data_IF_109703235597
#
_entry.id   IF_109703235597
#
_cell.length_a   1.000
_cell.length_b   1.000
_cell.length_c   1.000
_cell.angle_alpha   90.00
_cell.angle_beta   90.00
_cell.angle_gamma   90.00
#
_symmetry.space_group_name_H-M   'P 1'
#
loop_
_entity.id
_entity.type
_entity.pdbx_description
1 polymer ?
#
# COMPACT_ATOMS: atom_id res chain seq x y z
N UNK A 1 -44.29 5.47 -114.00
CA UNK A 1 -43.02 4.89 -113.50
C UNK A 1 -43.07 6.34 -112.12
N UNK A 2 -43.34 6.44 -111.03
CA UNK A 2 -42.73 7.23 -110.15
C UNK A 2 -42.33 6.65 -108.39
N UNK A 3 -40.96 7.00 -108.34
CA UNK A 3 -40.14 7.00 -107.25
C UNK A 3 -41.03 6.38 -105.99
N UNK A 4 -39.97 5.66 -105.06
CA UNK A 4 -40.49 5.75 -104.10
C UNK A 4 -39.87 6.14 -102.64
N UNK A 5 -40.53 7.26 -101.88
CA UNK A 5 -40.00 7.59 -100.79
C UNK A 5 -39.55 7.04 -99.84
N UNK A 6 -38.23 6.39 -99.69
CA UNK A 6 -37.99 5.93 -98.26
C UNK A 6 -36.61 6.25 -97.71
N UNK A 7 -35.72 7.05 -97.96
CA UNK A 7 -34.59 6.97 -97.10
C UNK A 7 -34.58 7.43 -95.78
N UNK A 8 -35.39 8.72 -95.70
CA UNK A 8 -35.38 9.84 -94.40
C UNK A 8 -35.91 9.25 -92.94
N UNK A 9 -37.17 8.08 -93.17
CA UNK A 9 -37.69 7.66 -91.86
C UNK A 9 -36.98 6.42 -91.68
N UNK A 10 -36.69 6.01 -91.86
CA UNK A 10 -35.41 4.35 -91.29
C UNK A 10 -34.26 5.03 -90.77
N UNK A 11 -33.10 6.36 -91.41
CA UNK A 11 -32.30 7.15 -91.02
C UNK A 11 -32.61 7.65 -89.39
N UNK A 12 -34.07 8.31 -89.27
CA UNK A 12 -34.32 9.01 -87.91
C UNK A 12 -34.45 7.87 -86.70
N UNK A 13 -35.50 6.59 -87.31
CA UNK A 13 -35.62 5.18 -86.30
C UNK A 13 -34.19 4.50 -85.82
N UNK A 14 -33.22 4.48 -87.15
CA UNK A 14 -31.31 4.36 -86.69
C UNK A 14 -31.01 5.02 -85.67
N UNK A 15 -30.82 6.44 -85.82
CA UNK A 15 -30.48 7.54 -84.82
C UNK A 15 -30.95 7.56 -83.56
N UNK A 16 -31.97 6.88 -83.43
CA UNK A 16 -33.10 7.32 -81.95
C UNK A 16 -32.84 5.54 -81.46
N UNK A 17 -32.76 4.94 -82.19
CA UNK A 17 -32.44 3.20 -81.71
C UNK A 17 -30.90 3.31 -80.93
N UNK A 18 -29.66 4.02 -81.83
CA UNK A 18 -28.75 4.04 -81.81
C UNK A 18 -28.28 5.23 -80.15
N UNK A 19 -29.10 6.32 -79.94
CA UNK A 19 -29.14 7.39 -78.66
C UNK A 19 -29.56 6.24 -77.92
N UNK A 20 -30.64 5.30 -77.67
CA UNK A 20 -31.12 4.63 -76.55
C UNK A 20 -30.85 3.47 -76.26
N UNK A 21 -29.60 3.32 -77.35
CA UNK A 21 -28.63 2.00 -76.74
C UNK A 21 -27.49 2.73 -76.53
N UNK A 22 -26.84 3.77 -76.34
CA UNK A 22 -25.66 4.43 -75.78
C UNK A 22 -26.26 5.19 -74.22
N UNK A 23 -27.36 5.60 -74.48
CA UNK A 23 -28.01 5.57 -72.99
C UNK A 23 -28.00 4.44 -72.58
N UNK A 24 -28.52 3.67 -72.90
CA UNK A 24 -28.64 2.39 -71.96
C UNK A 24 -27.80 1.40 -71.69
N UNK A 25 -26.56 2.11 -72.15
CA UNK A 25 -25.17 1.39 -72.08
C UNK A 25 -24.41 2.17 -71.39
N UNK A 26 -24.56 3.77 -71.04
CA UNK A 26 -24.10 4.76 -70.49
C UNK A 26 -24.74 4.84 -68.59
N UNK A 27 -26.08 4.53 -68.15
CA UNK A 27 -26.22 4.41 -67.41
C UNK A 27 -25.36 3.56 -66.26
N UNK A 28 -25.55 1.81 -66.70
CA UNK A 28 -24.84 1.31 -65.94
C UNK A 28 -23.19 1.51 -65.15
N UNK A 29 -22.46 1.92 -65.91
CA UNK A 29 -21.25 2.81 -65.81
C UNK A 29 -20.89 3.85 -65.19
N UNK A 30 -21.83 4.47 -65.43
CA UNK A 30 -21.68 5.78 -64.06
C UNK A 30 -22.12 5.45 -62.63
N UNK A 31 -23.24 4.53 -62.64
CA UNK A 31 -23.63 3.49 -61.16
C UNK A 31 -22.94 2.55 -60.93
N UNK A 32 -21.94 2.06 -61.79
CA UNK A 32 -21.06 1.36 -61.36
C UNK A 32 -19.46 2.13 -60.69
N UNK A 33 -19.35 2.91 -61.49
CA UNK A 33 -18.28 3.96 -61.06
C UNK A 33 -18.69 4.75 -59.80
N UNK A 34 -19.75 5.50 -59.55
CA UNK A 34 -20.73 5.57 -58.22
C UNK A 34 -20.35 4.51 -56.89
N UNK A 35 -21.08 3.43 -57.38
CA UNK A 35 -20.36 2.28 -56.71
C UNK A 35 -19.14 1.96 -55.91
N UNK A 36 -18.40 2.55 -56.80
CA UNK A 36 -16.57 1.92 -56.61
C UNK A 36 -16.48 3.70 -55.81
N UNK A 37 -16.64 4.33 -56.16
CA UNK A 37 -16.28 5.37 -55.42
C UNK A 37 -16.88 5.20 -54.13
N UNK A 38 -18.15 5.45 -53.70
CA UNK A 38 -18.67 4.35 -52.35
C UNK A 38 -17.91 3.47 -51.33
N UNK A 39 -17.60 3.10 -52.26
CA UNK A 39 -16.85 1.68 -51.52
C UNK A 39 -15.21 2.08 -50.88
N UNK A 40 -15.02 2.87 -51.60
CA UNK A 40 -13.51 3.45 -51.21
C UNK A 40 -13.53 4.21 -50.34
N UNK A 41 -14.81 5.50 -50.19
CA UNK A 41 -14.64 6.53 -49.36
C UNK A 41 -15.40 5.59 -48.12
N UNK A 42 -16.05 4.73 -47.91
CA UNK A 42 -16.01 4.01 -46.34
C UNK A 42 -15.31 3.16 -46.33
N UNK A 43 -14.12 2.47 -47.08
CA UNK A 43 -13.16 1.94 -47.02
C UNK A 43 -12.00 2.90 -46.13
N UNK A 44 -11.75 4.04 -46.74
CA UNK A 44 -11.23 5.26 -46.38
C UNK A 44 -11.66 5.49 -45.11
N UNK A 45 -13.03 5.73 -44.69
CA UNK A 45 -13.83 6.21 -43.34
C UNK A 45 -13.30 4.73 -42.12
N UNK A 46 -13.15 3.65 -42.82
CA UNK A 46 -13.03 2.50 -41.72
C UNK A 46 -11.43 2.51 -41.38
N UNK A 47 -10.42 3.03 -42.08
CA UNK A 47 -9.29 3.12 -42.15
C UNK A 47 -8.79 4.75 -41.14
N UNK A 48 -9.53 5.56 -41.16
CA UNK A 48 -9.43 6.59 -40.39
C UNK A 48 -10.00 6.55 -39.08
N UNK A 49 -11.24 5.63 -38.50
CA UNK A 49 -11.97 5.12 -37.42
C UNK A 49 -10.37 4.13 -36.70
N UNK A 50 -9.83 3.58 -37.97
CA UNK A 50 -8.95 2.53 -36.96
C UNK A 50 -7.66 3.25 -36.68
N UNK A 51 -7.29 4.22 -37.37
CA UNK A 51 -5.99 5.24 -36.97
C UNK A 51 -6.35 6.07 -35.66
N UNK A 52 -7.29 6.20 -34.74
CA UNK A 52 -8.24 6.85 -34.63
C UNK A 52 -8.17 6.35 -32.64
N UNK A 53 -8.55 5.02 -32.95
CA UNK A 53 -8.59 4.08 -32.26
C UNK A 53 -7.23 3.77 -31.63
N UNK A 54 -6.15 3.55 -31.98
CA UNK A 54 -4.65 3.09 -31.90
C UNK A 54 -4.01 4.15 -31.36
N UNK A 55 -4.55 5.25 -31.74
CA UNK A 55 -4.21 6.85 -31.43
C UNK A 55 -4.53 6.76 -29.94
N UNK A 56 -5.82 6.54 -29.86
CA UNK A 56 -6.10 6.87 -28.50
C UNK A 56 -5.72 5.27 -27.58
N UNK A 57 -5.87 4.51 -27.97
CA UNK A 57 -4.79 3.38 -27.40
C UNK A 57 -3.89 3.59 -26.49
N UNK A 58 -2.96 4.13 -27.55
CA UNK A 58 -1.30 4.84 -27.29
C UNK A 58 -1.26 5.95 -26.33
N UNK A 59 -2.60 7.10 -26.81
CA UNK A 59 -2.39 7.87 -25.67
C UNK A 59 -3.08 7.55 -24.06
N UNK A 60 -3.57 6.61 -24.30
CA UNK A 60 -4.07 5.64 -22.46
C UNK A 60 -2.77 5.57 -21.85
N UNK A 61 -2.24 4.44 -22.87
CA UNK A 61 -0.79 3.89 -22.50
C UNK A 61 0.24 4.58 -21.92
N UNK A 62 0.34 5.91 -22.79
CA UNK A 62 1.36 6.90 -22.71
C UNK A 62 0.98 7.61 -21.64
N UNK A 63 -0.28 7.37 -20.66
CA UNK A 63 -0.86 8.55 -19.78
C UNK A 63 -0.63 7.33 -18.23
N UNK A 64 -0.78 6.63 -18.28
CA UNK A 64 -0.84 5.60 -17.18
C UNK A 64 0.79 5.14 -17.20
N UNK A 65 1.26 5.25 -18.35
CA UNK A 65 2.85 5.17 -17.83
C UNK A 65 3.25 6.53 -17.13
N UNK A 66 3.02 7.52 -17.53
CA UNK A 66 3.39 8.94 -17.05
C UNK A 66 2.84 9.02 -15.58
N UNK A 67 1.77 8.45 -15.39
CA UNK A 67 1.19 8.19 -13.52
C UNK A 67 1.78 7.06 -12.69
N UNK A 68 2.24 6.41 -13.75
CA UNK A 68 3.29 5.33 -12.86
C UNK A 68 4.83 6.23 -12.33
N UNK A 69 5.33 6.74 -13.57
CA UNK A 69 6.67 7.93 -13.61
C UNK A 69 6.49 8.55 -12.52
N UNK A 70 5.32 9.39 -12.20
CA UNK A 70 5.20 10.59 -11.50
C UNK A 70 4.91 9.79 -9.65
N UNK A 71 4.29 8.84 -9.63
CA UNK A 71 4.44 8.41 -8.58
C UNK A 71 5.89 7.70 -8.09
N UNK A 72 6.04 7.18 -8.74
CA UNK A 72 7.79 6.89 -8.88
C UNK A 72 8.73 8.10 -8.00
N UNK A 73 8.84 9.00 -9.01
CA UNK A 73 9.24 10.35 -8.72
C UNK A 73 9.04 10.61 -7.75
N UNK A 74 7.41 10.66 -7.10
CA UNK A 74 7.14 11.11 -5.51
C UNK A 74 7.70 10.39 -4.45
N UNK A 75 7.69 9.16 -4.75
CA UNK A 75 8.19 8.39 -3.40
C UNK A 75 9.81 8.24 -3.44
N UNK A 76 10.34 8.66 -4.59
CA UNK A 76 12.04 9.00 -4.44
C UNK A 76 12.47 10.32 -3.97
N UNK A 77 11.62 11.08 -3.83
CA UNK A 77 11.57 12.45 -3.31
C UNK A 77 11.98 12.96 -1.86
N UNK A 78 11.22 11.98 -1.07
CA UNK A 78 11.46 11.57 0.45
C UNK A 78 12.49 10.33 0.85
N UNK A 79 13.46 11.03 1.18
CA UNK A 79 13.79 9.47 2.04
C UNK A 79 12.84 9.30 3.07
N UNK A 80 11.65 8.62 2.70
CA UNK A 80 10.59 8.13 3.51
C UNK A 80 10.80 7.32 4.68
N UNK A 81 11.53 7.69 5.78
CA UNK A 81 11.47 6.57 6.79
C UNK A 81 9.93 6.21 7.53
N UNK A 82 10.07 4.99 7.62
CA UNK A 82 8.44 4.25 8.02
C UNK A 82 8.82 4.23 9.59
N UNK A 83 8.25 4.73 10.49
CA UNK A 83 8.10 3.81 11.71
C UNK A 83 6.93 2.90 11.91
N UNK A 84 7.27 1.70 12.34
CA UNK A 84 6.26 0.79 12.17
C UNK A 84 6.45 0.43 14.18
N UNK A 85 4.95 0.45 14.87
CA UNK A 85 4.83 -0.28 15.55
C UNK A 85 4.29 -1.63 16.29
N UNK A 86 5.34 -2.66 16.49
CA UNK A 86 4.87 -4.07 16.41
C UNK A 86 4.39 -4.05 17.99
N UNK A 87 3.00 -4.95 18.21
CA UNK A 87 2.28 -4.58 19.26
C UNK A 87 2.17 -6.24 19.65
N UNK A 88 2.72 -7.18 20.29
CA UNK A 88 2.50 -8.25 20.37
C UNK A 88 0.90 -8.78 21.54
N UNK A 89 0.15 -7.98 21.62
CA UNK A 89 -1.17 -8.23 22.21
C UNK A 89 -2.29 -7.84 21.60
N UNK A 90 -3.34 -8.27 21.10
CA UNK A 90 -4.15 -8.42 20.57
C UNK A 90 -5.05 -7.57 20.68
N UNK A 91 -5.64 -7.03 22.28
CA UNK A 91 -6.27 -6.38 22.59
C UNK A 91 -5.72 -4.79 22.80
N UNK A 92 -4.43 -4.74 23.20
CA UNK A 92 -3.41 -3.60 22.83
C UNK A 92 -3.22 -2.73 21.54
N UNK A 93 -2.98 -4.10 20.97
CA UNK A 93 -3.60 -3.56 19.00
C UNK A 93 -4.58 -3.14 18.72
N UNK A 94 -5.82 -3.76 19.16
CA UNK A 94 -6.89 -3.32 18.78
C UNK A 94 -7.40 -1.66 19.61
N UNK A 95 -6.98 -1.81 20.69
CA UNK A 95 -6.92 -0.22 21.39
C UNK A 95 -6.49 0.91 20.68
N UNK A 96 -4.80 1.01 20.66
CA UNK A 96 -4.11 1.79 19.87
C UNK A 96 -5.21 2.16 18.05
N UNK A 97 -5.23 1.20 17.64
CA UNK A 97 -5.55 0.68 16.36
C UNK A 97 -6.93 1.84 16.17
N UNK A 98 -7.99 1.58 17.16
CA UNK A 98 -9.10 2.64 17.74
C UNK A 98 -9.06 3.65 17.66
N UNK A 99 -7.58 4.42 18.25
CA UNK A 99 -7.85 5.89 18.77
C UNK A 99 -6.49 6.48 17.70
N UNK A 100 -5.94 6.02 17.13
CA UNK A 100 -4.81 6.27 15.97
C UNK A 100 -5.40 6.88 14.57
N UNK A 101 -5.05 7.44 14.43
CA UNK A 101 -5.50 7.83 12.72
C UNK A 101 -4.10 9.39 12.08
N UNK A 102 -4.30 9.11 10.97
CA UNK A 102 -3.04 9.60 10.42
C UNK A 102 -2.73 11.25 10.80
N UNK A 103 -3.61 11.74 11.67
CA UNK A 103 -3.65 13.05 12.42
C UNK A 103 -3.07 13.05 13.75
N UNK A 104 -2.96 11.11 14.53
CA UNK A 104 -3.31 11.35 15.81
C UNK A 104 -2.48 10.15 15.41
N UNK A 105 -1.35 9.86 15.33
CA UNK A 105 -0.21 8.74 15.43
C UNK A 105 1.21 9.14 15.75
N UNK A 106 1.10 10.24 16.77
CA UNK A 106 2.47 10.52 17.24
C UNK A 106 2.48 9.77 18.88
N UNK A 107 3.21 8.83 19.14
CA UNK A 107 3.37 8.17 20.71
C UNK A 107 4.57 8.19 20.58
N UNK A 108 4.59 8.82 22.30
CA UNK A 108 5.57 9.24 22.77
C UNK A 108 6.69 9.81 22.05
N UNK A 109 6.34 11.18 21.02
CA UNK A 109 7.29 11.63 20.30
C UNK A 109 7.45 10.78 18.84
N UNK A 110 7.40 9.97 18.76
CA UNK A 110 7.40 9.37 17.39
C UNK A 110 6.37 9.29 16.69
N UNK A 111 5.88 9.65 15.16
CA UNK A 111 5.09 9.24 14.41
C UNK A 111 4.79 8.23 13.87
N UNK A 112 3.91 7.30 14.28
CA UNK A 112 3.74 6.03 13.78
C UNK A 112 3.11 5.53 12.25
N UNK A 113 3.54 5.20 11.66
CA UNK A 113 2.92 5.24 10.00
C UNK A 113 2.11 3.77 9.75
N UNK A 114 2.56 2.66 10.69
CA UNK A 114 1.62 1.76 10.89
C UNK A 114 2.08 0.79 11.75
N UNK A 115 0.78 -0.29 12.20
CA UNK A 115 0.90 -0.66 13.75
C UNK A 115 0.27 -2.62 12.99
N UNK A 116 1.44 -3.59 13.54
CA UNK A 116 1.68 -4.61 13.74
C UNK A 116 1.23 -5.24 14.42
N UNK A 117 0.33 -6.31 14.51
CA UNK A 117 0.15 -7.03 15.62
C UNK A 117 1.24 -8.50 15.62
N UNK A 118 1.59 -8.66 16.66
CA UNK A 118 3.00 -9.10 16.17
C UNK A 118 2.65 -11.07 16.62
N UNK A 119 1.34 -11.10 17.77
CA UNK A 119 0.93 -12.61 17.69
C UNK A 119 2.27 -13.25 18.44
N UNK A 120 2.25 -12.98 19.80
CA UNK A 120 3.54 -13.51 20.54
C UNK A 120 4.86 -14.12 19.43
N UNK A 121 5.12 -14.94 20.10
CA UNK A 121 6.22 -16.27 19.15
C UNK A 121 6.03 -15.93 17.87
N UNK A 122 5.34 -15.61 16.68
CA UNK A 122 5.25 -15.48 15.38
C UNK A 122 5.60 -14.39 14.96
N UNK A 123 6.13 -13.48 15.59
CA UNK A 123 6.23 -12.47 14.68
C UNK A 123 8.54 -12.39 14.71
N UNK A 124 8.67 -13.69 15.38
CA UNK A 124 9.98 -13.60 15.98
C UNK A 124 10.11 -14.85 14.99
N UNK A 125 9.87 -15.40 14.09
CA UNK A 125 9.82 -16.72 13.45
C UNK A 125 10.98 -16.28 11.99
N UNK A 126 11.81 -17.40 12.18
CA UNK A 126 13.06 -17.15 10.34
C UNK A 126 12.24 -17.25 9.38
N UNK A 127 11.01 -18.69 9.26
CA UNK A 127 10.47 -18.96 8.28
C UNK A 127 9.20 -17.66 8.14
N UNK A 128 8.98 -16.91 6.95
CA UNK A 128 8.33 -15.90 6.47
C UNK A 128 8.97 -14.74 7.67
N UNK A 129 10.03 -14.75 7.66
CA UNK A 129 10.56 -13.42 8.66
C UNK A 129 9.99 -12.07 8.28
N UNK A 130 10.33 -11.27 9.54
CA UNK A 130 9.74 -9.64 8.85
C UNK A 130 10.67 -8.95 8.20
N UNK A 131 12.26 -9.77 7.90
CA UNK A 131 12.97 -9.06 6.94
C UNK A 131 12.11 -9.11 5.41
N UNK A 132 11.53 -10.70 5.40
CA UNK A 132 10.79 -10.57 3.75
C UNK A 132 9.93 -10.32 3.38
N UNK A 133 8.96 -9.55 4.54
CA UNK A 133 8.10 -8.71 4.58
C UNK A 133 7.96 -7.33 4.12
N UNK A 134 9.33 -7.12 5.04
CA UNK A 134 9.50 -5.79 4.65
C UNK A 134 10.38 -5.45 3.16
N UNK A 135 11.39 -6.10 3.08
CA UNK A 135 11.85 -6.17 1.50
C UNK A 135 10.77 -6.37 0.14
N UNK A 136 9.64 -7.30 0.70
CA UNK A 136 8.27 -7.44 -0.40
C UNK A 136 7.80 -6.14 -0.39
N UNK A 137 7.25 -5.57 0.42
CA UNK A 137 6.28 -4.33 1.32
C UNK A 137 6.56 -2.99 1.07
N UNK A 138 7.85 -2.72 1.89
CA UNK A 138 8.22 -1.66 1.61
C UNK A 138 9.89 -1.66 0.81
N UNK A 139 9.69 -1.88 -0.06
CA UNK A 139 10.95 -1.83 -1.09
C UNK A 139 11.57 -0.28 -1.30
N UNK A 140 12.84 -0.31 -1.38
CA UNK A 140 13.65 1.25 -1.42
C UNK A 140 12.80 2.36 -0.35
N UNK A 141 12.13 1.18 0.83
CA UNK A 141 11.47 2.25 2.09
C UNK A 141 12.42 2.22 3.44
N UNK A 142 12.81 3.45 4.20
CA UNK A 142 13.96 2.75 5.30
C UNK A 142 12.66 2.47 6.40
N UNK A 143 13.06 1.80 7.00
CA UNK A 143 11.84 1.37 7.64
C UNK A 143 12.48 1.01 9.55
N UNK A 144 11.98 1.58 10.88
CA UNK A 144 12.19 1.58 11.69
C UNK A 144 11.06 0.79 12.56
N UNK A 145 11.11 -0.56 13.27
CA UNK A 145 10.17 -0.84 13.90
C UNK A 145 10.69 -0.86 15.51
N UNK A 146 9.36 -0.48 16.25
CA UNK A 146 9.63 -0.32 17.41
C UNK A 146 8.71 -1.60 18.29
N UNK A 147 9.42 -2.36 19.04
CA UNK A 147 8.56 -3.49 19.91
C UNK A 147 8.08 -2.95 20.97
N UNK A 148 6.54 -3.04 21.27
CA UNK A 148 6.02 -3.32 22.51
C UNK A 148 5.52 -4.57 22.67
N UNK A 149 5.61 -5.47 23.84
CA UNK A 149 4.87 -5.98 24.37
C UNK A 149 4.69 -6.52 25.83
N UNK A 150 4.61 -7.46 26.77
CA UNK A 150 3.93 -7.81 27.88
C UNK A 150 5.81 -7.17 28.59
N UNK A 151 5.48 -6.84 30.17
CA UNK A 151 6.86 -7.07 30.61
C UNK A 151 6.98 -8.15 31.64
N UNK A 152 6.99 -9.15 30.53
CA UNK A 152 7.74 -10.66 31.47
C UNK A 152 8.82 -11.66 30.71
N UNK A 153 9.20 -12.53 31.29
CA UNK A 153 10.22 -13.27 30.17
C UNK A 153 9.99 -13.94 29.11
N UNK A 154 8.93 -14.16 28.35
CA UNK A 154 8.10 -14.25 27.10
C UNK A 154 8.46 -13.50 26.22
N UNK A 155 7.61 -12.11 26.41
CA UNK A 155 8.01 -10.68 25.74
C UNK A 155 9.35 -10.37 25.61
N UNK A 156 9.86 -10.64 26.91
CA UNK A 156 11.76 -10.36 26.58
C UNK A 156 12.09 -10.99 25.50
N UNK A 157 12.03 -12.37 25.60
CA UNK A 157 12.14 -13.71 24.72
C UNK A 157 11.95 -13.50 23.54
N UNK A 158 10.79 -12.71 23.15
CA UNK A 158 10.00 -12.66 21.94
C UNK A 158 11.24 -11.59 21.05
N UNK A 159 11.28 -10.18 21.84
CA UNK A 159 12.22 -8.94 21.64
C UNK A 159 13.41 -9.73 20.81
N UNK A 160 14.37 -10.29 21.87
CA UNK A 160 15.61 -10.91 21.96
C UNK A 160 15.35 -11.67 20.09
N UNK A 161 14.86 -12.52 19.93
CA UNK A 161 14.85 -13.67 18.74
C UNK A 161 14.63 -12.58 17.68
N UNK A 162 13.10 -11.80 18.18
CA UNK A 162 12.96 -10.94 16.68
C UNK A 162 14.02 -9.90 16.35
N UNK A 163 14.60 -9.14 17.08
CA UNK A 163 16.47 -8.85 16.89
C UNK A 163 17.09 -9.51 16.10
N UNK A 164 17.38 -10.90 16.70
CA UNK A 164 18.68 -11.27 16.33
C UNK A 164 18.18 -12.90 14.93
N UNK A 165 17.18 -12.34 14.73
CA UNK A 165 16.42 -13.39 13.13
C UNK A 165 16.61 -12.47 12.29
N UNK A 166 16.31 -10.84 12.08
CA UNK A 166 16.37 -9.93 11.11
C UNK A 166 17.34 -8.70 11.35
N UNK A 167 18.84 -9.01 11.50
CA UNK A 167 20.21 -8.20 11.18
C UNK A 167 20.13 -7.16 10.80
N UNK A 168 19.06 -7.32 9.64
CA UNK A 168 19.26 -6.53 8.51
C UNK A 168 17.92 -5.27 8.70
N UNK A 169 17.22 -5.13 9.78
CA UNK A 169 16.16 -4.20 10.17
C UNK A 169 16.84 -3.75 11.12
N UNK A 170 16.11 -2.41 11.40
CA UNK A 170 16.24 -1.47 12.39
C UNK A 170 15.17 -1.72 13.50
N UNK A 171 15.23 -2.62 14.02
CA UNK A 171 14.60 -2.87 15.29
C UNK A 171 14.75 -2.26 16.44
N UNK A 172 13.80 -1.56 17.23
CA UNK A 172 14.42 -1.03 18.84
C UNK A 172 12.97 -1.46 19.62
N UNK A 173 13.59 -1.34 20.78
CA UNK A 173 12.61 -1.48 21.86
C UNK A 173 11.66 0.02 21.65
N UNK A 174 10.61 -0.71 22.13
CA UNK A 174 9.52 1.12 22.06
C UNK A 174 9.73 1.17 24.25
N UNK A 175 11.12 1.49 24.27
CA UNK A 175 11.11 1.89 25.85
C UNK A 175 10.27 2.35 26.59
N UNK A 176 9.96 3.65 25.83
CA UNK A 176 9.22 4.77 26.41
C UNK A 176 7.24 4.23 26.64
N UNK A 177 7.37 3.41 26.02
CA UNK A 177 6.05 2.35 26.83
C UNK A 177 6.60 1.74 27.93
N UNK A 178 6.96 0.69 28.02
CA UNK A 178 8.01 0.14 29.42
C UNK A 178 8.23 0.71 30.08
N UNK A 179 8.71 2.12 30.51
CA UNK A 179 8.59 3.44 31.61
C UNK A 179 6.90 3.59 31.52
N UNK A 180 6.16 4.04 30.31
CA UNK A 180 5.08 4.35 31.24
C UNK A 180 4.11 2.93 32.18
N UNK A 181 4.49 2.01 31.95
CA UNK A 181 3.98 0.25 32.50
C UNK A 181 4.18 0.45 33.84
N UNK A 182 6.12 0.96 34.06
CA UNK A 182 6.21 0.99 35.29
C UNK A 182 5.64 1.99 35.84
N UNK A 183 5.41 3.07 35.55
CA UNK A 183 4.84 4.13 36.14
C UNK A 183 3.41 4.21 37.03
N UNK A 184 2.80 2.76 35.99
CA UNK A 184 1.17 2.44 36.71
C UNK A 184 1.42 1.69 37.15
N UNK A 185 2.80 0.81 37.64
CA UNK A 185 2.74 -0.44 38.31
C UNK A 185 3.00 0.24 39.82
N UNK A 186 3.94 1.29 39.44
CA UNK A 186 4.48 1.51 40.58
C UNK A 186 3.70 1.53 42.15
N UNK A 187 2.35 1.70 42.13
CA UNK A 187 1.80 1.78 43.81
C UNK A 187 0.98 -0.14 44.16
N UNK A 188 0.96 -0.40 42.80
CA UNK A 188 -0.23 -1.66 43.00
C UNK A 188 1.05 -3.37 42.36
N UNK A 189 2.34 -3.06 42.59
CA UNK A 189 3.27 -4.03 42.31
C UNK A 189 3.41 -5.53 42.76
N UNK A 190 2.60 -5.14 43.84
CA UNK A 190 2.66 -6.30 45.07
C UNK A 190 1.10 -6.91 44.49
N UNK A 191 0.11 -6.75 44.02
CA UNK A 191 -1.18 -6.87 43.22
C UNK A 191 -1.13 -7.46 41.80
N UNK A 192 0.06 -6.86 41.17
CA UNK A 192 0.87 -7.78 39.67
C UNK A 192 0.57 -9.04 39.86
N UNK A 193 0.27 -9.47 38.47
CA UNK A 193 -0.09 -11.00 38.26
C UNK A 193 0.99 -11.25 38.53
N UNK A 194 1.17 -13.02 38.75
CA UNK A 194 2.02 -13.35 38.89
C UNK A 194 1.96 -14.88 37.90
N UNK A 195 3.66 -15.34 37.18
CA UNK A 195 3.78 -15.87 36.27
C UNK A 195 3.37 -17.02 36.36
N UNK A 196 2.76 -17.97 35.82
CA UNK A 196 2.71 -19.50 35.86
C UNK A 196 4.15 -20.30 36.18
N UNK A 197 4.02 -21.25 37.23
CA UNK A 197 5.33 -21.97 37.51
C UNK A 197 6.34 -22.44 36.59
N UNK A 198 7.47 -21.98 37.02
CA UNK A 198 8.71 -21.68 36.44
C UNK A 198 9.19 -21.55 35.33
N UNK A 199 8.63 -20.71 35.05
CA UNK A 199 9.45 -20.31 33.53
C UNK A 199 10.91 -20.21 33.42
N UNK A 200 11.48 -20.50 32.24
CA UNK A 200 13.04 -20.89 32.39
C UNK A 200 13.65 -19.40 32.61
N UNK A 201 14.13 -19.12 33.41
CA UNK A 201 14.70 -17.61 33.92
C UNK A 201 15.91 -17.85 32.53
N UNK A 202 15.81 -16.82 31.54
CA UNK A 202 16.67 -16.81 30.38
C UNK A 202 17.93 -15.40 30.79
N UNK A 203 18.57 -15.78 32.00
CA UNK A 203 19.05 -14.61 32.67
C UNK A 203 19.96 -13.44 31.74
N UNK A 204 20.46 -14.06 30.94
CA UNK A 204 21.03 -13.59 29.47
C UNK A 204 20.48 -12.42 28.66
N UNK A 205 18.83 -13.15 28.21
CA UNK A 205 18.42 -12.24 27.71
C UNK A 205 17.78 -11.48 28.84
N UNK A 206 17.43 -11.59 29.75
CA UNK A 206 16.79 -10.28 30.55
C UNK A 206 18.48 -9.27 30.46
N UNK A 207 19.45 -9.63 31.17
CA UNK A 207 20.38 -8.56 31.07
C UNK A 207 20.78 -7.84 29.31
N UNK A 208 20.25 -8.38 28.58
CA UNK A 208 20.34 -7.88 27.45
C UNK A 208 19.27 -6.91 27.19
N UNK A 209 18.12 -7.46 27.88
CA UNK A 209 16.76 -6.75 27.67
C UNK A 209 17.05 -5.31 28.86
N UNK A 210 17.69 -5.55 29.77
CA UNK A 210 17.55 -4.13 30.88
C UNK A 210 18.41 -3.12 30.50
N UNK A 211 19.73 -3.85 29.39
CA UNK A 211 20.79 -2.87 28.94
C UNK A 211 19.96 -1.41 28.43
N UNK A 212 18.76 -1.63 27.56
CA UNK A 212 18.03 -0.50 27.12
C UNK A 212 17.50 0.52 28.25
N UNK A 213 17.33 0.88 29.66
CA UNK A 213 17.36 0.74 30.45
C UNK A 213 18.40 1.56 31.69
N UNK A 214 17.97 2.71 32.29
CA UNK A 214 18.69 3.51 33.04
C UNK A 214 18.46 2.26 34.39
N UNK A 215 19.77 2.65 34.95
CA UNK A 215 19.49 2.20 36.39
C UNK A 215 18.38 1.90 37.47
N UNK A 216 18.44 2.81 37.17
CA UNK A 216 17.07 2.85 38.20
C UNK A 216 15.66 1.72 37.74
N UNK A 217 15.74 1.81 36.52
CA UNK A 217 14.69 0.90 35.63
C UNK A 217 14.88 -0.10 36.19
N UNK A 218 16.34 -0.77 35.24
CA UNK A 218 17.16 -1.87 35.68
C UNK A 218 17.10 -2.61 37.09
N UNK A 219 16.54 -2.28 38.10
CA UNK A 219 16.35 -2.89 39.53
C UNK A 219 15.16 -2.96 39.65
N UNK A 220 14.31 -2.07 39.22
CA UNK A 220 12.48 -2.05 39.16
C UNK A 220 12.17 -3.51 38.07
N UNK A 221 12.92 -3.51 37.21
CA UNK A 221 12.35 -4.79 36.03
C UNK A 221 12.38 -6.00 36.79
N UNK A 222 14.10 -5.94 37.27
CA UNK A 222 14.56 -7.38 37.95
C UNK A 222 13.94 -7.67 39.01
N UNK A 223 13.41 -6.82 39.66
CA UNK A 223 12.96 -7.27 41.31
C UNK A 223 11.26 -7.39 41.21
N UNK A 224 10.96 -7.17 40.01
CA UNK A 224 9.28 -7.76 39.58
C UNK A 224 9.41 -8.82 38.95
N UNK A 225 10.46 -9.12 37.91
CA UNK A 225 10.38 -10.34 37.34
C UNK A 225 11.08 -11.53 38.41
N UNK A 226 12.26 -10.95 38.64
CA UNK A 226 12.46 -12.38 40.13
C UNK A 226 11.98 -12.66 41.05
N UNK A 227 10.27 -11.57 41.35
CA UNK A 227 9.67 -11.92 42.29
C UNK A 227 8.20 -12.85 41.92
N UNK A 228 8.48 -13.64 40.64
CA UNK A 228 8.14 -14.30 39.74
C UNK A 228 6.61 -13.51 38.98
N UNK A 229 6.83 -12.11 38.88
CA UNK A 229 5.44 -11.22 39.11
C UNK A 229 5.84 -10.93 37.32
N UNK A 230 5.01 -10.29 37.17
CA UNK A 230 5.18 -9.77 35.35
C UNK A 230 4.02 -7.82 35.54
N UNK A 231 4.24 -7.39 34.37
CA UNK A 231 3.24 -6.08 33.93
C UNK A 231 2.71 -6.56 32.36
N UNK A 232 1.24 -6.33 32.68
CA UNK A 232 0.89 -6.89 31.35
C UNK A 232 0.79 -5.75 30.40
N UNK A 233 0.52 -5.64 28.79
CA UNK A 233 0.46 -4.14 28.17
C UNK A 233 -1.31 -3.62 28.74
N UNK A 234 -1.92 -4.19 29.16
CA UNK A 234 -3.10 -3.95 29.44
C UNK A 234 -3.24 -2.86 30.82
N UNK A 235 -2.12 -2.33 31.72
CA UNK A 235 -2.15 -2.20 32.63
C UNK A 235 -2.41 -0.26 32.14
N UNK A 236 -1.78 -0.08 30.65
CA UNK A 236 -2.10 0.85 29.85
C UNK A 236 -3.47 0.68 29.38
N UNK A 237 -4.45 1.55 29.56
CA UNK A 237 -5.97 1.80 29.19
C UNK A 237 -6.28 2.70 27.79
N UNK A 238 -6.99 2.56 27.54
CA UNK A 238 -7.51 3.45 26.22
C UNK A 238 -7.02 5.15 26.86
N UNK A 239 -7.49 5.72 27.67
CA UNK A 239 -7.34 6.51 28.39
C UNK A 239 -5.86 7.33 28.25
N UNK A 240 -4.73 6.52 28.73
CA UNK A 240 -3.63 6.80 28.85
C UNK A 240 -2.60 6.39 27.71
N UNK A 241 -3.51 5.63 26.73
CA UNK A 241 -2.80 5.86 25.30
C UNK A 241 -3.20 7.25 24.59
N UNK A 242 -4.80 7.61 24.93
CA UNK A 242 -5.09 8.78 24.57
C UNK A 242 -3.54 10.00 25.03
N UNK A 243 -3.75 10.03 26.55
CA UNK A 243 -2.96 10.90 26.79
C UNK A 243 -1.53 11.35 26.44
N UNK A 244 -0.98 10.01 25.84
CA UNK A 244 0.30 9.82 25.54
C UNK A 244 0.89 10.37 23.74
N UNK A 245 -0.90 10.41 23.12
CA UNK A 245 -1.06 10.48 21.77
C UNK A 245 -1.07 12.37 21.85
N UNK A 246 -1.70 12.74 23.05
CA UNK A 246 -1.48 14.24 23.19
C UNK A 246 -0.84 15.26 23.48
N UNK A 247 0.24 14.49 24.53
CA UNK A 247 1.20 14.92 24.95
C UNK A 247 2.22 15.08 24.31
N UNK A 248 2.35 14.24 22.77
CA UNK A 248 3.13 14.41 21.54
C UNK A 248 2.64 15.60 20.72
N UNK A 249 1.79 15.59 20.66
CA UNK A 249 1.02 16.89 20.04
C UNK A 249 1.42 18.38 20.61
N UNK A 250 1.13 18.62 21.72
CA UNK A 250 1.73 19.43 22.51
C UNK A 250 3.50 19.87 22.23
N UNK A 251 4.18 19.32 22.27
CA UNK A 251 5.57 19.19 21.74
C UNK A 251 5.29 19.69 19.99
N UNK A 252 4.81 19.11 19.61
CA UNK A 252 4.81 19.83 17.80
C UNK A 252 4.43 20.84 17.75
N UNK A 253 3.43 21.74 18.48
CA UNK A 253 2.78 22.81 18.54
C UNK A 253 3.82 23.96 19.36
N UNK A 254 4.75 23.51 20.11
CA UNK A 254 5.70 24.36 21.13
C UNK A 254 6.98 24.46 20.43
N UNK A 255 6.69 23.76 18.94
CA UNK A 255 8.84 24.06 17.98
C UNK A 255 8.00 24.05 16.90
N UNK A 256 6.75 24.97 16.36
CA UNK A 256 6.53 24.92 15.28
C UNK A 256 6.10 26.83 15.03
#
# INVERSE_FOLDING_TARGET
MERPQRPQQQQQQQQQKQHQSEQQYQQPQQSRQHNQREQQLQQCERQQQHEQQLQHHEQKSQKSAQQLQKCEQLFQQHEQQLNILIIENKDTWYTLKNIMSQNFNCLTGIKFDSLIYGEGKKIARKMDSLTEFDKSFFHGVKTTYYYFGDLDYEGIGIFYELFNVNPMLDIKLMKALYITMLDASREIIEQLPVTKEKQVKKTGQLEWFVSFFDPEHQVIIKNILESDRYIPQEILNNEDFKELLKMSQALKAINK
#
